data_IF_703115770149
#
_entry.id   IF_703115770149
#
_cell.length_a   1.000
_cell.length_b   1.000
_cell.length_c   1.000
_cell.angle_alpha   90.00
_cell.angle_beta   90.00
_cell.angle_gamma   90.00
#
_symmetry.space_group_name_H-M   'P 1'
#
loop_
_entity.id
_entity.type
_entity.pdbx_description
1 polymer ?
#
# COMPACT_ATOMS: atom_id res chain seq x y z
N UNK A 1 -26.48 -23.98 -12.65
CA UNK A 1 -27.09 -23.83 -11.35
C UNK A 1 -25.79 -23.05 -10.55
N UNK A 2 -26.38 -21.94 -10.69
CA UNK A 2 -24.89 -21.07 -10.37
C UNK A 2 -24.74 -20.68 -8.83
N UNK A 3 -23.80 -20.63 -8.49
CA UNK A 3 -23.65 -21.03 -6.81
C UNK A 3 -22.54 -19.72 -6.09
N UNK A 4 -23.85 -18.80 -5.23
CA UNK A 4 -23.06 -17.88 -4.91
C UNK A 4 -22.78 -17.85 -3.54
N UNK A 5 -21.82 -16.88 -3.22
CA UNK A 5 -21.37 -16.84 -1.67
C UNK A 5 -22.34 -16.69 -0.75
N UNK A 6 -21.65 -17.58 0.15
CA UNK A 6 -22.98 -17.26 1.46
C UNK A 6 -22.64 -15.94 2.75
N UNK A 7 -22.37 -15.33 2.31
CA UNK A 7 -21.09 -14.00 2.75
C UNK A 7 -21.97 -12.96 2.06
N UNK A 8 -22.73 -12.12 2.67
CA UNK A 8 -23.28 -10.61 2.40
C UNK A 8 -22.59 -10.06 1.22
N UNK A 9 -23.21 -9.13 0.48
CA UNK A 9 -21.91 -8.56 -0.72
C UNK A 9 -21.45 -7.43 0.19
N UNK A 10 -19.97 -7.41 0.19
CA UNK A 10 -19.51 -5.94 0.67
C UNK A 10 -19.64 -5.42 -0.19
N UNK A 11 -19.18 -3.30 0.62
CA UNK A 11 -19.44 -2.18 -0.36
C UNK A 11 -17.91 -2.30 -0.93
N UNK A 12 -17.98 -1.77 -1.70
CA UNK A 12 -16.32 -1.42 -2.23
C UNK A 12 -16.68 0.11 -2.86
N UNK A 13 -15.51 0.77 -1.95
CA UNK A 13 -15.86 2.43 -1.19
C UNK A 13 -15.20 3.03 -2.85
N UNK A 14 -15.17 4.28 -3.37
CA UNK A 14 -14.88 4.78 -4.54
C UNK A 14 -13.96 5.81 -3.84
N UNK A 15 -12.90 5.07 -3.62
CA UNK A 15 -11.42 5.62 -2.90
C UNK A 15 -10.29 4.81 -3.89
N UNK A 16 -9.53 5.37 -3.63
CA UNK A 16 -8.00 5.23 -4.43
C UNK A 16 -7.63 3.69 -3.25
N UNK A 17 -6.86 3.00 -3.48
CA UNK A 17 -6.42 1.57 -2.48
C UNK A 17 -5.78 2.19 -1.56
N UNK A 18 -4.35 3.56 -2.15
CA UNK A 18 -3.82 3.45 -1.26
C UNK A 18 -4.25 4.71 -0.11
N UNK A 19 -5.72 5.34 -0.03
CA UNK A 19 -6.12 6.01 0.97
C UNK A 19 -7.11 5.24 1.52
N UNK A 20 -7.27 4.23 0.89
CA UNK A 20 -8.48 2.97 1.58
C UNK A 20 -7.33 2.32 2.78
N UNK A 21 -6.32 1.97 2.09
CA UNK A 21 -5.37 1.75 3.19
C UNK A 21 -4.66 2.47 4.29
N UNK A 22 -3.81 3.55 3.72
CA UNK A 22 -3.29 4.47 4.87
C UNK A 22 -3.94 6.20 5.00
N UNK A 23 -4.87 6.56 4.42
CA UNK A 23 -5.83 7.23 4.78
C UNK A 23 -6.47 7.38 6.27
N UNK A 24 -6.69 6.12 6.55
CA UNK A 24 -7.52 6.32 7.90
C UNK A 24 -6.49 5.82 9.21
N UNK A 25 -5.00 5.61 9.49
CA UNK A 25 -4.84 5.48 10.11
C UNK A 25 -4.27 5.74 11.26
N UNK A 26 -4.91 5.42 12.51
CA UNK A 26 -4.40 6.48 13.73
C UNK A 26 -2.95 6.29 14.47
N UNK A 27 -2.81 7.16 14.61
CA UNK A 27 -1.29 7.51 15.98
C UNK A 27 -0.73 6.15 16.74
N UNK A 28 -1.71 5.45 17.27
CA UNK A 28 -1.44 4.40 16.94
C UNK A 28 -1.10 3.56 16.24
N UNK A 29 -1.83 3.27 15.21
CA UNK A 29 -1.20 2.24 13.91
C UNK A 29 -0.21 2.50 13.15
N UNK A 30 -0.53 3.76 13.29
CA UNK A 30 1.27 3.93 12.84
C UNK A 30 2.84 3.85 13.50
N UNK A 31 2.67 3.91 15.23
CA UNK A 31 3.42 2.63 15.37
C UNK A 31 3.24 1.38 15.37
N UNK A 32 2.70 0.41 14.58
CA UNK A 32 2.41 -0.75 14.42
C UNK A 32 3.92 -0.77 13.02
N UNK A 33 4.21 -2.38 14.08
CA UNK A 33 5.13 -2.65 12.21
C UNK A 33 4.23 -3.52 11.31
N UNK A 34 4.61 -3.24 10.19
CA UNK A 34 3.38 -2.84 8.76
C UNK A 34 4.49 -4.21 8.13
N UNK A 35 5.94 -4.31 8.51
CA UNK A 35 6.26 -6.00 7.34
C UNK A 35 7.62 -6.04 8.63
N UNK A 36 8.53 -7.19 7.81
CA UNK A 36 9.45 -7.39 8.26
C UNK A 36 10.66 -8.00 7.56
N UNK A 37 11.52 -7.72 6.88
CA UNK A 37 12.51 -8.47 6.16
C UNK A 37 13.39 -9.38 6.91
N UNK A 38 13.03 -10.33 6.08
CA UNK A 38 14.05 -11.61 6.39
C UNK A 38 15.59 -11.87 6.74
N UNK A 39 15.77 -11.28 5.51
CA UNK A 39 17.15 -11.09 4.26
C UNK A 39 17.93 -9.84 5.25
N UNK A 40 17.56 -9.01 5.60
CA UNK A 40 17.94 -8.01 6.46
C UNK A 40 17.89 -7.76 7.51
N UNK A 41 17.24 -8.16 8.06
CA UNK A 41 16.48 -8.06 9.98
C UNK A 41 15.91 -7.26 9.98
N UNK A 42 15.27 -5.97 9.07
CA UNK A 42 14.92 -4.57 9.23
C UNK A 42 13.22 -4.86 9.31
N UNK A 43 12.86 -4.09 10.74
CA UNK A 43 11.71 -3.87 10.44
C UNK A 43 11.07 -2.47 10.28
N UNK A 44 10.05 -2.10 9.56
CA UNK A 44 9.34 -1.01 9.02
C UNK A 44 8.02 -0.94 10.01
N UNK A 45 8.22 -0.10 10.68
CA UNK A 45 6.70 0.53 11.24
C UNK A 45 5.53 1.28 9.96
N UNK A 46 3.84 1.11 10.13
CA UNK A 46 3.43 1.95 9.40
C UNK A 46 3.71 3.34 8.96
N UNK A 47 4.37 4.51 9.77
CA UNK A 47 4.35 5.97 9.81
C UNK A 47 5.69 6.10 8.75
N UNK A 48 6.82 4.71 8.54
CA UNK A 48 7.92 4.33 8.03
C UNK A 48 7.98 4.06 6.15
N UNK A 49 6.64 3.05 6.55
CA UNK A 49 6.08 2.72 4.91
C UNK A 49 5.56 3.96 4.45
N UNK A 50 4.54 4.57 5.18
CA UNK A 50 3.35 5.54 4.58
C UNK A 50 4.53 6.75 4.00
N UNK A 51 5.51 7.13 4.96
CA UNK A 51 6.45 8.05 4.31
C UNK A 51 7.36 7.71 3.06
N UNK A 52 7.69 6.50 3.11
CA UNK A 52 8.83 5.95 1.94
C UNK A 52 8.13 5.73 0.25
N UNK A 53 6.27 5.45 0.64
CA UNK A 53 5.52 5.38 -0.61
C UNK A 53 5.35 6.81 -1.07
N UNK A 54 4.98 7.78 0.13
CA UNK A 54 5.05 9.24 -0.50
C UNK A 54 6.11 9.65 -1.13
N UNK A 55 7.70 8.83 -0.84
CA UNK A 55 8.74 9.63 -1.16
C UNK A 55 8.70 8.86 -2.60
N UNK A 56 8.25 7.64 -2.74
CA UNK A 56 8.70 7.07 -4.22
C UNK A 56 7.49 7.66 -5.34
N UNK A 57 6.34 8.01 -4.83
CA UNK A 57 5.28 8.96 -5.54
C UNK A 57 5.77 9.86 -5.99
N UNK A 58 6.22 10.84 -5.27
CA UNK A 58 6.93 12.06 -5.46
C UNK A 58 8.24 11.76 -6.55
N UNK A 59 9.02 10.98 -6.25
CA UNK A 59 10.11 10.69 -7.13
C UNK A 59 9.76 10.27 -8.63
N UNK A 60 8.18 9.96 -8.61
CA UNK A 60 7.54 9.23 -10.00
C UNK A 60 7.37 10.24 -10.53
N UNK A 61 6.68 11.18 -9.82
CA UNK A 61 6.25 12.16 -10.53
C UNK A 61 7.31 13.50 -11.08
N UNK A 62 8.09 13.14 -10.63
CA UNK A 62 9.57 14.02 -10.70
C UNK A 62 10.05 13.93 -11.78
N UNK A 63 10.05 12.01 -12.24
CA UNK A 63 10.29 11.55 -13.49
C UNK A 63 9.31 11.51 -14.75
N UNK A 64 8.41 12.49 -14.33
CA UNK A 64 7.29 12.87 -15.51
C UNK A 64 6.01 11.87 -15.42
N UNK A 65 6.03 10.83 -14.61
CA UNK A 65 4.93 9.73 -14.78
C UNK A 65 3.73 10.63 -14.39
N UNK A 66 2.67 10.47 -15.27
CA UNK A 66 1.26 10.24 -15.14
C UNK A 66 0.16 9.34 -14.81
N UNK A 67 -0.63 9.94 -14.73
CA UNK A 67 -2.03 8.73 -14.47
C UNK A 67 -2.30 8.08 -16.06
N UNK A 68 -2.04 6.81 -16.12
CA UNK A 68 -2.61 5.89 -16.57
C UNK A 68 -1.14 5.39 -17.36
N UNK A 69 0.07 5.44 -16.90
CA UNK A 69 1.20 5.01 -16.80
C UNK A 69 1.53 3.93 -16.15
N UNK A 70 2.35 3.21 -16.42
CA UNK A 70 2.98 1.63 -15.79
C UNK A 70 4.10 1.36 -15.93
N UNK A 71 4.39 1.10 -14.61
CA UNK A 71 5.57 0.72 -13.72
C UNK A 71 5.70 -0.91 -13.68
N UNK A 72 6.89 -1.40 -14.25
CA UNK A 72 7.74 -2.89 -13.95
C UNK A 72 8.54 -2.78 -12.75
N UNK A 73 8.08 -3.88 -11.96
CA UNK A 73 8.86 -3.82 -10.81
C UNK A 73 9.65 -5.49 -10.98
N UNK A 74 10.66 -5.57 -11.11
CA UNK A 74 11.37 -6.91 -11.10
C UNK A 74 12.40 -7.17 -10.04
N UNK A 75 12.18 -7.62 -8.79
CA UNK A 75 12.87 -7.34 -7.72
C UNK A 75 12.12 -8.72 -6.87
N UNK A 76 13.59 -9.03 -5.92
CA UNK A 76 13.19 -10.53 -5.20
C UNK A 76 12.33 -9.46 -3.66
N UNK A 77 11.70 -10.64 -3.43
CA UNK A 77 10.83 -10.09 -1.87
C UNK A 77 12.11 -9.83 -1.07
N UNK A 78 11.69 -8.59 -0.68
CA UNK A 78 12.68 -7.40 0.24
C UNK A 78 11.84 -6.48 1.59
#
# INVERSE_FOLDING_TARGET
>A
MSFTSPHPDVVIPESSLYDLLFGTLSDEELQRTAFRDRGSGTTVEYRDLVARIDAVAGALTAQGLTVGDVVGLHAPNS
#
